data_IF_398977964774
#
_entry.id   IF_398977964774
#
_cell.length_a   1.000
_cell.length_b   1.000
_cell.length_c   1.000
_cell.angle_alpha   90.00
_cell.angle_beta   90.00
_cell.angle_gamma   90.00
#
_symmetry.space_group_name_H-M   'P 1'
#
loop_
_entity.id
_entity.type
_entity.pdbx_description
1 polymer ?
#
# COMPACT_ATOMS: atom_id res chain seq x y z
N UNK A 1 -26.12 55.85 12.96
CA UNK A 1 -26.70 55.39 12.15
C UNK A 1 -26.28 54.15 12.31
N UNK A 2 -27.40 53.28 12.72
CA UNK A 2 -27.85 52.26 12.75
C UNK A 2 -28.09 51.03 12.02
N UNK A 3 -27.25 49.69 11.56
CA UNK A 3 -27.54 48.81 10.95
C UNK A 3 -27.41 47.46 11.45
N UNK A 4 -28.82 46.72 11.63
CA UNK A 4 -29.28 46.15 12.84
C UNK A 4 -28.75 44.95 11.86
N UNK A 5 -28.30 43.83 12.77
CA UNK A 5 -28.12 42.66 12.25
C UNK A 5 -29.39 41.75 12.22
N UNK A 6 -29.96 41.05 11.22
CA UNK A 6 -31.30 40.08 11.16
C UNK A 6 -30.65 38.59 11.42
N UNK A 7 -30.71 37.82 12.34
CA UNK A 7 -30.52 36.39 12.21
C UNK A 7 -31.72 35.98 11.60
N UNK A 8 -31.28 34.74 10.38
CA UNK A 8 -32.48 34.13 9.86
C UNK A 8 -32.31 32.90 11.02
N UNK A 9 -33.14 32.68 11.58
CA UNK A 9 -33.55 31.24 12.09
C UNK A 9 -33.90 30.50 10.79
N UNK A 10 -32.77 29.13 11.16
CA UNK A 10 -33.21 27.92 9.96
C UNK A 10 -34.32 27.37 11.04
N UNK A 11 -34.97 26.45 10.07
CA UNK A 11 -36.14 25.24 10.95
C UNK A 11 -35.63 24.01 11.01
N UNK A 12 -35.68 23.77 12.35
CA UNK A 12 -35.55 22.42 12.56
C UNK A 12 -36.79 21.83 12.49
N UNK A 13 -37.07 21.26 11.08
CA UNK A 13 -38.17 19.62 11.09
C UNK A 13 -38.22 19.82 9.53
N UNK A 14 -37.25 19.11 8.97
CA UNK A 14 -37.15 18.06 7.91
C UNK A 14 -36.34 16.73 7.90
N UNK A 15 -36.07 16.40 8.81
CA UNK A 15 -35.12 15.20 8.92
C UNK A 15 -35.93 13.85 9.78
N UNK A 16 -36.55 13.97 9.84
CA UNK A 16 -37.75 12.93 11.16
C UNK A 16 -38.95 12.44 10.33
N UNK A 17 -38.94 12.45 8.88
CA UNK A 17 -40.08 11.87 8.11
C UNK A 17 -39.40 10.94 6.89
N UNK A 18 -38.19 9.93 6.78
CA UNK A 18 -37.68 9.70 6.15
C UNK A 18 -37.37 7.81 6.54
N UNK A 19 -36.94 7.44 7.77
CA UNK A 19 -36.83 6.04 8.21
C UNK A 19 -37.67 5.55 8.76
N UNK A 20 -38.95 5.32 7.87
CA UNK A 20 -39.77 3.87 8.18
C UNK A 20 -39.99 3.13 7.23
N UNK A 21 -39.38 3.43 6.08
CA UNK A 21 -39.99 2.37 4.66
C UNK A 21 -39.35 1.89 4.38
N UNK A 22 -37.67 1.60 5.06
CA UNK A 22 -36.61 0.56 4.02
C UNK A 22 -36.40 -0.73 4.70
N UNK A 23 -37.33 -1.30 5.62
CA UNK A 23 -36.82 -2.39 6.51
C UNK A 23 -38.03 -3.43 5.94
N UNK A 24 -37.88 -4.60 4.84
CA UNK A 24 -39.09 -5.50 4.50
C UNK A 24 -39.20 -6.10 6.57
N UNK A 25 -40.30 -6.57 6.83
CA UNK A 25 -40.69 -7.11 7.83
C UNK A 25 -40.26 -8.75 8.17
N UNK A 26 -39.96 -9.66 9.19
CA UNK A 26 -39.13 -10.68 9.20
C UNK A 26 -39.77 -11.68 8.73
N UNK A 27 -40.95 -11.53 8.05
CA UNK A 27 -41.80 -12.84 7.09
C UNK A 27 -40.73 -12.94 5.48
N UNK A 28 -39.93 -12.02 5.50
CA UNK A 28 -39.58 -12.34 3.44
C UNK A 28 -38.43 -12.81 3.49
N UNK A 29 -37.75 -13.14 4.12
CA UNK A 29 -36.73 -14.04 4.08
C UNK A 29 -36.84 -15.45 3.72
N UNK A 30 -37.26 -15.92 4.37
CA UNK A 30 -37.76 -17.60 4.29
C UNK A 30 -37.56 -17.88 3.03
N UNK A 31 -38.33 -17.59 2.06
CA UNK A 31 -38.26 -18.35 1.05
C UNK A 31 -37.00 -18.43 -0.12
N UNK A 32 -35.99 -17.31 -0.01
CA UNK A 32 -34.81 -16.77 -0.72
C UNK A 32 -34.13 -17.79 -0.56
N UNK A 33 -33.67 -17.60 1.24
CA UNK A 33 -32.90 -19.06 1.67
C UNK A 33 -32.90 -20.49 1.24
N UNK A 34 -34.20 -21.20 1.22
CA UNK A 34 -34.63 -22.03 0.76
C UNK A 34 -34.70 -22.41 -0.76
N UNK A 35 -34.43 -21.91 -1.65
CA UNK A 35 -33.90 -21.78 -2.94
C UNK A 35 -32.83 -21.91 -3.21
N UNK A 36 -31.57 -21.55 -2.20
CA UNK A 36 -30.29 -21.20 -2.08
C UNK A 36 -29.87 -22.71 -1.99
N UNK A 37 -30.42 -23.47 -1.24
CA UNK A 37 -30.39 -24.59 -1.00
C UNK A 37 -30.67 -25.99 -2.26
N UNK A 38 -31.81 -25.63 -2.93
CA UNK A 38 -32.01 -26.40 -3.68
C UNK A 38 -31.14 -27.26 -4.90
N UNK A 39 -29.89 -26.32 -5.09
CA UNK A 39 -29.30 -26.60 -6.33
C UNK A 39 -27.76 -26.59 -6.14
N UNK A 40 -27.53 -26.63 -4.94
CA UNK A 40 -25.69 -26.93 -4.60
C UNK A 40 -25.50 -28.78 -4.68
N UNK A 41 -24.80 -29.47 -5.60
CA UNK A 41 -24.70 -30.63 -5.86
C UNK A 41 -23.96 -30.51 -4.03
N UNK A 42 -24.31 -31.48 -3.66
CA UNK A 42 -23.06 -32.04 -2.09
C UNK A 42 -21.81 -32.04 -2.79
N UNK A 43 -21.35 -31.47 -2.59
CA UNK A 43 -19.59 -31.55 -2.92
C UNK A 43 -19.34 -32.21 -1.86
N UNK A 44 -19.27 -33.54 -1.98
CA UNK A 44 -18.08 -34.23 -0.71
C UNK A 44 -16.76 -33.88 -0.34
N UNK A 45 -16.86 -32.50 0.29
CA UNK A 45 -15.58 -31.99 0.73
C UNK A 45 -14.73 -33.14 1.62
N UNK A 46 -13.54 -33.85 0.97
CA UNK A 46 -12.96 -34.64 2.56
C UNK A 46 -13.03 -34.07 3.74
N UNK A 47 -13.29 -34.25 4.16
CA UNK A 47 -12.82 -34.13 5.87
C UNK A 47 -11.62 -34.35 6.37
N UNK A 48 -10.20 -33.36 6.18
CA UNK A 48 -9.45 -33.60 6.48
C UNK A 48 -9.84 -34.04 8.04
N UNK A 49 -9.73 -35.00 8.35
CA UNK A 49 -9.94 -35.74 9.67
C UNK A 49 -8.57 -35.76 10.15
N UNK A 50 -7.73 -34.60 10.49
CA UNK A 50 -6.67 -34.32 11.05
C UNK A 50 -6.09 -33.18 12.36
N UNK A 51 -6.34 -33.24 13.02
CA UNK A 51 -5.43 -31.68 13.55
C UNK A 51 -4.07 -32.05 13.25
N UNK A 52 -4.15 -30.75 12.42
CA UNK A 52 -2.13 -31.17 12.32
C UNK A 52 -1.41 -30.99 13.28
N UNK A 53 -0.92 -32.50 13.51
CA UNK A 53 -0.04 -32.48 14.44
C UNK A 53 0.91 -31.35 14.47
N UNK A 54 1.22 -30.97 15.54
CA UNK A 54 2.61 -29.59 15.68
C UNK A 54 3.32 -30.00 15.61
N UNK A 55 3.82 -30.19 14.25
CA UNK A 55 5.02 -30.81 13.75
C UNK A 55 6.10 -29.43 13.48
N UNK A 56 6.85 -29.40 14.53
CA UNK A 56 8.10 -28.07 14.56
C UNK A 56 7.99 -27.89 12.99
N UNK A 57 8.24 -26.43 12.77
CA UNK A 57 8.28 -25.49 11.83
C UNK A 57 9.86 -25.68 11.24
N UNK A 58 9.96 -25.87 9.83
CA UNK A 58 11.24 -26.61 8.98
C UNK A 58 11.96 -25.54 9.62
N UNK A 59 13.60 -25.89 10.17
CA UNK A 59 14.46 -24.61 10.29
C UNK A 59 14.53 -23.81 8.97
N UNK A 60 14.39 -23.36 7.82
CA UNK A 60 13.79 -22.45 6.74
C UNK A 60 13.22 -21.80 7.41
N UNK A 61 11.87 -21.60 7.97
CA UNK A 61 11.19 -20.99 8.15
C UNK A 61 11.36 -20.09 9.86
N UNK A 62 12.30 -20.98 10.38
CA UNK A 62 12.94 -19.70 11.49
C UNK A 62 13.43 -18.60 11.12
N UNK A 63 13.24 -17.65 11.44
CA UNK A 63 13.62 -16.53 11.19
C UNK A 63 14.21 -15.81 13.04
N UNK A 64 15.46 -14.89 13.32
CA UNK A 64 15.61 -14.28 14.15
C UNK A 64 14.74 -12.89 14.47
N UNK A 65 13.90 -13.52 16.14
CA UNK A 65 13.31 -12.03 16.20
C UNK A 65 14.14 -10.81 16.16
N UNK A 66 13.31 -9.70 15.49
CA UNK A 66 13.82 -8.65 15.59
C UNK A 66 14.26 -8.01 17.26
N UNK A 67 15.28 -7.97 17.53
CA UNK A 67 15.55 -7.39 18.82
C UNK A 67 17.16 -6.76 18.35
N UNK A 68 17.64 -5.99 19.44
CA UNK A 68 19.14 -5.56 19.68
C UNK A 68 18.99 -3.84 19.77
N UNK A 69 19.77 -3.28 20.15
CA UNK A 69 20.28 -1.80 20.43
C UNK A 69 20.02 -1.03 19.11
N UNK A 70 20.40 -1.55 18.00
CA UNK A 70 20.55 -1.27 16.85
C UNK A 70 19.56 -0.94 16.36
N UNK A 71 18.53 -2.33 16.21
CA UNK A 71 17.16 -2.31 16.25
C UNK A 71 16.55 -1.29 16.36
N UNK A 72 16.11 -1.04 17.96
CA UNK A 72 15.83 0.03 19.07
C UNK A 72 15.83 1.17 18.32
N UNK A 73 17.33 1.27 17.59
CA UNK A 73 17.42 3.07 17.53
C UNK A 73 17.07 3.27 16.45
N UNK A 74 16.92 2.52 15.13
CA UNK A 74 16.71 3.10 14.33
C UNK A 74 15.04 2.93 14.21
N UNK A 75 14.53 1.85 14.92
CA UNK A 75 12.71 2.39 15.21
C UNK A 75 12.37 3.54 15.76
N UNK A 76 13.28 3.81 16.77
CA UNK A 76 13.21 5.04 17.58
C UNK A 76 13.00 6.92 16.36
N UNK A 77 14.20 6.28 15.80
CA UNK A 77 14.61 7.60 14.47
C UNK A 77 13.49 7.39 13.15
N UNK A 78 12.88 6.21 12.98
CA UNK A 78 12.28 6.37 11.94
C UNK A 78 10.81 6.93 12.56
N UNK A 79 10.10 6.81 14.05
CA UNK A 79 9.04 7.48 14.95
C UNK A 79 9.76 9.13 14.53
N UNK A 80 10.68 9.42 15.55
CA UNK A 80 10.63 10.51 15.22
C UNK A 80 10.93 11.68 14.25
N UNK A 81 11.01 11.26 13.13
CA UNK A 81 11.00 11.49 11.74
C UNK A 81 9.91 11.41 11.40
N UNK A 82 9.09 10.58 11.78
CA UNK A 82 7.49 10.97 11.21
C UNK A 82 7.58 9.87 9.58
N UNK A 83 8.59 8.86 9.60
CA UNK A 83 8.54 8.37 8.48
C UNK A 83 7.88 6.89 9.15
N UNK A 84 7.53 6.37 7.68
CA UNK A 84 6.57 4.75 7.44
C UNK A 84 7.87 4.03 6.71
N UNK A 85 7.58 2.55 7.56
CA UNK A 85 8.32 1.65 6.88
C UNK A 85 7.26 0.60 6.44
N UNK A 86 7.44 -0.07 5.36
CA UNK A 86 6.60 -1.47 5.09
C UNK A 86 6.80 -2.50 6.03
N UNK A 87 8.26 -2.34 6.19
CA UNK A 87 9.01 -3.42 7.27
C UNK A 87 7.98 -3.18 8.46
N UNK A 88 7.56 -2.94 9.19
CA UNK A 88 6.60 -2.22 10.47
C UNK A 88 5.66 -2.44 9.89
N UNK A 89 4.61 -1.87 9.20
CA UNK A 89 3.61 -1.81 8.94
C UNK A 89 2.87 -3.16 7.86
N UNK A 90 3.84 -3.93 7.69
CA UNK A 90 3.32 -6.03 7.05
C UNK A 90 3.99 -6.48 7.94
N UNK A 91 4.27 -5.46 8.98
CA UNK A 91 5.14 -6.89 10.18
C UNK A 91 5.93 -7.81 9.69
N UNK A 92 6.61 -7.23 8.72
CA UNK A 92 7.87 -8.12 8.26
C UNK A 92 8.38 -8.95 9.49
N UNK A 93 8.70 -10.28 9.02
CA UNK A 93 9.49 -11.32 9.56
C UNK A 93 11.05 -11.05 9.41
N UNK A 94 11.26 -10.73 8.62
CA UNK A 94 12.67 -10.71 8.29
C UNK A 94 13.38 -9.08 7.94
N UNK A 95 12.60 -8.35 9.10
CA UNK A 95 13.20 -6.85 9.19
C UNK A 95 14.48 -6.65 9.59
N UNK A 96 14.91 -7.54 10.77
CA UNK A 96 15.90 -7.43 11.58
C UNK A 96 16.91 -7.79 10.63
N UNK A 97 16.85 -8.67 9.78
CA UNK A 97 18.01 -9.35 8.53
C UNK A 97 18.28 -8.53 8.01
N UNK A 98 17.29 -7.98 6.94
CA UNK A 98 17.50 -6.60 6.07
C UNK A 98 18.04 -5.65 6.69
N UNK A 99 17.52 -5.14 7.54
CA UNK A 99 18.26 -4.13 8.10
C UNK A 99 19.52 -4.12 8.86
N UNK A 100 20.09 -5.25 9.02
CA UNK A 100 21.74 -5.86 9.53
C UNK A 100 22.42 -6.05 8.47
N UNK A 101 21.48 -6.65 7.14
CA UNK A 101 22.08 -6.12 5.60
C UNK A 101 22.05 -4.94 5.28
N UNK A 102 22.03 -3.73 5.76
CA UNK A 102 21.70 -2.67 5.37
C UNK A 102 20.75 -2.08 3.89
N UNK A 103 19.66 -3.39 4.08
CA UNK A 103 18.50 -2.56 3.67
C UNK A 103 17.35 -2.58 4.12
N UNK A 104 16.11 -1.24 3.59
CA UNK A 104 15.05 -0.69 4.38
C UNK A 104 13.97 -0.64 3.16
N UNK A 105 12.93 -0.58 3.51
CA UNK A 105 11.57 -0.55 2.54
C UNK A 105 10.55 0.39 3.22
N UNK A 106 11.11 2.09 2.59
CA UNK A 106 10.42 3.03 3.16
C UNK A 106 8.79 3.22 2.09
N UNK A 107 8.12 3.91 3.35
CA UNK A 107 6.42 4.12 2.15
C UNK A 107 6.39 5.58 2.17
N UNK A 108 6.09 5.66 1.10
CA UNK A 108 6.37 7.62 1.23
C UNK A 108 4.85 7.71 0.70
N UNK A 109 4.57 9.21 0.58
CA UNK A 109 3.02 9.73 -0.26
C UNK A 109 2.14 9.35 1.03
N UNK A 110 3.08 9.61 2.86
CA UNK A 110 1.91 8.88 3.57
C UNK A 110 1.42 7.87 4.20
N UNK A 111 0.49 7.78 5.34
CA UNK A 111 -0.30 6.52 5.51
C UNK A 111 -1.05 5.88 5.07
N UNK A 112 -2.14 6.76 4.57
CA UNK A 112 -2.98 6.18 4.25
C UNK A 112 -3.80 5.84 2.37
N UNK A 113 -3.61 4.66 2.06
CA UNK A 113 -3.88 4.42 0.66
C UNK A 113 -5.12 4.49 0.18
N UNK A 114 -5.47 5.70 -0.96
CA UNK A 114 -7.12 5.54 -2.13
C UNK A 114 -7.24 4.20 -2.19
N UNK A 115 -6.54 3.27 -2.05
CA UNK A 115 -7.13 1.91 -2.61
C UNK A 115 -7.35 0.80 -1.28
N UNK A 116 -8.03 -0.36 -1.44
CA UNK A 116 -8.57 -1.52 -0.76
C UNK A 116 -8.10 -2.99 -1.22
N UNK A 117 -6.51 -3.17 -1.46
CA UNK A 117 -6.19 -4.56 -1.94
C UNK A 117 -6.07 -5.50 -0.46
N UNK A 118 -6.99 -6.46 -0.72
CA UNK A 118 -7.19 -7.57 -0.42
C UNK A 118 -6.42 -8.28 0.65
N UNK A 119 -4.72 -7.88 0.29
CA UNK A 119 -3.77 -8.32 1.04
C UNK A 119 -2.94 -7.15 1.63
N UNK A 120 -3.34 -6.30 1.37
CA UNK A 120 -2.34 -5.42 1.77
C UNK A 120 -2.79 -4.65 3.37
N UNK A 121 -1.82 -4.58 4.48
CA UNK A 121 -2.30 -4.34 5.82
C UNK A 121 -2.14 -2.84 5.92
N UNK A 122 -1.99 -2.31 4.68
CA UNK A 122 -1.94 -0.62 4.81
C UNK A 122 -3.73 -0.09 4.87
N UNK A 123 -3.47 1.07 5.82
CA UNK A 123 -4.80 1.60 6.33
C UNK A 123 -5.81 2.29 4.73
N UNK A 124 -6.74 1.41 4.58
CA UNK A 124 -7.30 2.77 3.71
C UNK A 124 -7.93 3.61 3.99
N UNK A 125 -8.17 4.62 3.18
CA UNK A 125 -9.16 5.80 3.17
C UNK A 125 -8.40 7.03 2.52
N UNK A 126 -9.33 8.14 3.18
CA UNK A 126 -8.63 9.63 2.54
C UNK A 126 -7.41 10.19 2.80
N UNK A 127 -6.36 10.15 1.68
CA UNK A 127 -5.12 10.55 2.88
C UNK A 127 -5.13 11.75 3.36
N UNK A 128 -4.27 12.58 3.85
CA UNK A 128 -3.87 14.34 4.32
C UNK A 128 -3.02 14.31 3.36
N UNK A 129 -2.98 16.04 3.11
CA UNK A 129 -2.09 16.55 1.81
C UNK A 129 -0.61 16.03 1.69
N UNK A 130 -0.09 16.16 0.73
CA UNK A 130 1.21 15.72 0.53
C UNK A 130 1.86 16.76 1.55
N UNK A 131 3.00 15.73 2.09
CA UNK A 131 3.80 16.40 2.71
C UNK A 131 5.46 16.49 2.28
N UNK A 132 5.53 17.87 1.79
CA UNK A 132 6.82 18.17 0.83
C UNK A 132 8.47 18.24 1.41
N UNK A 133 8.29 17.84 3.06
CA UNK A 133 9.93 17.89 3.36
C UNK A 133 9.56 15.90 3.44
N UNK A 134 8.86 15.05 3.16
CA UNK A 134 8.87 13.97 3.26
C UNK A 134 10.33 13.44 2.62
N UNK A 135 10.66 13.98 1.69
CA UNK A 135 11.58 13.12 0.74
C UNK A 135 13.13 14.07 1.57
N UNK A 136 12.93 14.89 1.97
CA UNK A 136 14.36 15.01 2.51
C UNK A 136 14.51 14.49 3.80
N UNK A 137 13.37 13.87 4.58
CA UNK A 137 13.26 12.83 5.83
C UNK A 137 13.83 11.65 5.57
N UNK A 138 13.02 11.48 4.36
CA UNK A 138 13.59 9.54 4.32
C UNK A 138 15.02 9.75 3.58
N UNK A 139 15.52 10.73 2.74
CA UNK A 139 17.07 10.57 2.32
C UNK A 139 18.34 10.87 3.77
N UNK A 140 17.67 11.69 4.71
CA UNK A 140 18.09 11.58 6.18
C UNK A 140 18.19 10.26 6.65
N UNK A 141 17.61 9.84 6.74
CA UNK A 141 17.28 8.25 7.52
C UNK A 141 18.13 7.46 6.88
N UNK A 142 18.20 7.30 5.25
CA UNK A 142 18.82 6.05 4.26
C UNK A 142 20.13 6.75 4.85
N UNK A 143 20.63 8.06 4.63
CA UNK A 143 22.05 8.43 5.17
C UNK A 143 22.78 7.94 6.69
N UNK A 144 21.42 7.77 7.65
CA UNK A 144 21.71 8.03 8.93
C UNK A 144 21.55 6.16 8.92
N UNK A 145 20.86 5.54 8.13
CA UNK A 145 21.06 3.99 8.45
C UNK A 145 22.46 3.39 7.75
N UNK A 146 23.19 4.07 6.70
CA UNK A 146 23.92 3.81 6.03
C UNK A 146 23.55 2.74 5.11
N UNK A 147 22.73 2.69 4.42
CA UNK A 147 22.24 2.00 3.54
C UNK A 147 22.94 1.74 2.38
N UNK A 148 23.22 0.49 2.28
CA UNK A 148 23.50 -0.56 0.70
C UNK A 148 22.70 -0.03 -0.18
N UNK A 149 20.84 -0.32 0.20
CA UNK A 149 20.16 -0.73 -0.69
C UNK A 149 19.04 0.00 0.11
N UNK A 150 18.54 1.05 -0.64
CA UNK A 150 17.05 1.22 -0.11
C UNK A 150 16.57 1.30 -1.00
N UNK A 151 14.89 1.04 -0.58
CA UNK A 151 13.37 0.44 -1.76
C UNK A 151 12.52 1.66 -1.07
N UNK A 152 12.27 2.29 -2.29
CA UNK A 152 10.86 3.20 -2.01
C UNK A 152 9.69 2.52 -2.76
N UNK A 153 8.96 2.56 -1.77
CA UNK A 153 7.88 2.35 -2.41
C UNK A 153 6.68 3.11 -1.66
N UNK A 154 5.01 3.36 -2.00
CA UNK A 154 4.13 3.98 -1.65
C UNK A 154 2.80 3.53 -1.48
N UNK A 155 1.91 4.26 -0.42
CA UNK A 155 0.74 4.77 -0.86
C UNK A 155 0.11 4.66 -2.12
N UNK A 156 -1.25 4.68 -2.24
CA UNK A 156 -1.96 4.70 -3.67
C UNK A 156 -2.22 6.24 -3.50
N UNK A 157 -2.24 7.40 -4.62
CA UNK A 157 -2.53 8.78 -4.42
C UNK A 157 -3.78 9.15 -5.64
N UNK A 158 -4.95 8.13 -5.90
CA UNK A 158 -5.61 7.94 -7.09
C UNK A 158 -6.56 9.56 -7.05
N UNK A 159 -6.37 10.25 -5.91
CA UNK A 159 -6.96 11.63 -5.84
C UNK A 159 -5.84 12.89 -6.47
N UNK A 160 -4.95 12.72 -6.86
CA UNK A 160 -3.66 13.36 -7.34
C UNK A 160 -3.45 13.75 -8.80
N UNK A 161 -3.73 14.15 -9.68
CA UNK A 161 -3.25 13.91 -10.85
C UNK A 161 -2.42 13.28 -11.70
N UNK A 162 -1.03 12.94 -10.67
CA UNK A 162 -0.07 12.42 -10.86
C UNK A 162 0.41 11.36 -10.54
N UNK A 163 -0.57 11.21 -9.92
CA UNK A 163 -0.55 9.70 -8.74
C UNK A 163 0.81 10.26 -7.40
N UNK A 164 0.87 11.06 -7.36
CA UNK A 164 2.38 11.41 -6.20
C UNK A 164 3.79 11.03 -6.72
N UNK A 165 3.44 11.00 -8.13
CA UNK A 165 4.95 11.30 -8.75
C UNK A 165 6.49 12.35 -8.50
N UNK A 166 5.35 13.02 -8.16
CA UNK A 166 6.56 14.52 -7.72
C UNK A 166 7.26 13.84 -6.49
N UNK A 167 6.44 13.61 -5.44
CA UNK A 167 7.61 13.26 -4.58
C UNK A 167 7.90 11.91 -4.52
N UNK A 168 8.01 10.91 -5.29
CA UNK A 168 9.00 9.85 -5.61
C UNK A 168 9.96 10.57 -6.27
N UNK A 169 10.11 11.78 -7.33
CA UNK A 169 10.67 12.43 -8.35
C UNK A 169 12.10 12.90 -7.08
N UNK A 170 11.63 13.69 -6.17
CA UNK A 170 12.53 14.40 -5.26
C UNK A 170 12.90 13.23 -4.41
N UNK A 171 12.06 12.03 -3.96
CA UNK A 171 12.58 11.53 -2.68
C UNK A 171 13.62 10.84 -3.44
N UNK A 172 13.85 10.19 -4.78
CA UNK A 172 15.23 10.05 -5.39
C UNK A 172 16.25 10.08 -5.46
N UNK A 173 15.49 11.55 -5.92
CA UNK A 173 16.93 12.75 -6.42
C UNK A 173 17.97 13.04 -4.80
N UNK A 174 17.14 13.11 -3.60
CA UNK A 174 17.62 13.38 -2.23
C UNK A 174 18.67 12.03 -1.73
N UNK A 175 17.73 11.07 -1.84
CA UNK A 175 18.49 9.90 -1.46
C UNK A 175 19.64 9.67 -2.56
N UNK A 176 19.97 9.63 -3.85
CA UNK A 176 21.06 10.27 -4.37
C UNK A 176 22.08 11.16 -4.07
N UNK A 177 21.52 12.13 -3.77
CA UNK A 177 21.96 13.47 -3.27
C UNK A 177 22.96 13.49 -1.74
N UNK A 178 22.56 12.67 -1.02
CA UNK A 178 22.74 12.50 0.27
C UNK A 178 23.54 11.18 0.50
N UNK A 179 23.21 10.13 -0.60
CA UNK A 179 24.06 8.61 -0.31
C UNK A 179 24.27 8.33 -1.83
N UNK A 180 25.28 8.89 -2.30
CA UNK A 180 25.32 8.32 -3.83
C UNK A 180 26.20 7.06 -3.92
N UNK A 181 26.22 6.10 -3.00
CA UNK A 181 26.79 4.49 -3.10
C UNK A 181 25.43 3.90 -3.04
N UNK A 182 24.11 4.53 -2.53
CA UNK A 182 23.42 3.44 -1.98
C UNK A 182 22.24 3.24 -3.37
N UNK A 183 22.07 1.80 -3.47
CA UNK A 183 21.13 1.24 -4.53
C UNK A 183 19.91 1.63 -3.99
N UNK A 184 19.40 2.77 -5.62
CA UNK A 184 17.93 2.84 -5.22
C UNK A 184 17.35 2.29 -5.79
N UNK A 185 16.14 1.07 -5.28
CA UNK A 185 15.12 0.19 -5.96
C UNK A 185 13.60 0.93 -5.49
N UNK A 186 13.20 1.13 -6.73
CA UNK A 186 11.53 1.82 -6.86
C UNK A 186 10.34 0.83 -6.39
N UNK A 187 9.32 0.51 -5.52
CA UNK A 187 8.02 0.18 -5.84
C UNK A 187 6.99 0.69 -6.11
N UNK A 188 6.84 1.03 -7.38
CA UNK A 188 5.63 2.31 -7.68
C UNK A 188 4.41 1.41 -7.88
N UNK A 189 3.45 2.10 -7.86
CA UNK A 189 2.02 1.92 -7.84
C UNK A 189 1.96 2.18 -9.65
N UNK A 190 0.72 1.87 -10.55
CA UNK A 190 0.42 2.03 -12.29
C UNK A 190 0.15 3.11 -12.03
N UNK A 191 0.16 4.37 -11.13
CA UNK A 191 -0.54 5.80 -11.29
C UNK A 191 -2.02 5.65 -12.60
N UNK A 192 -2.33 4.41 -12.47
CA UNK A 192 -4.02 4.63 -13.13
C UNK A 192 -3.40 4.24 -14.56
N UNK A 193 -2.51 4.34 -15.04
CA UNK A 193 -2.08 4.03 -16.05
C UNK A 193 -1.30 5.35 -17.05
N UNK A 194 -1.18 6.38 -15.86
CA UNK A 194 -0.29 7.74 -16.49
C UNK A 194 1.14 7.40 -17.17
N UNK A 195 1.55 7.44 -18.25
CA UNK A 195 2.44 7.28 -18.62
C UNK A 195 3.94 8.65 -18.37
N UNK A 196 2.76 9.96 -18.15
CA UNK A 196 3.96 11.01 -17.73
C UNK A 196 4.22 11.18 -16.55
N UNK A 197 3.57 10.33 -15.32
CA UNK A 197 3.59 10.20 -13.86
C UNK A 197 5.19 8.77 -14.04
N UNK A 198 4.61 8.40 -14.70
CA UNK A 198 5.97 7.25 -15.03
C UNK A 198 7.38 7.57 -15.46
N UNK A 199 7.08 8.59 -16.36
CA UNK A 199 8.53 9.71 -16.86
C UNK A 199 9.10 10.07 -15.55
N UNK A 200 8.91 10.88 -15.37
CA UNK A 200 8.92 11.86 -13.84
C UNK A 200 9.85 10.52 -13.18
N UNK A 201 9.42 9.29 -12.44
CA UNK A 201 10.03 8.74 -11.84
C UNK A 201 11.52 7.69 -12.47
N UNK A 202 11.21 8.11 -13.94
CA UNK A 202 12.10 7.20 -14.48
C UNK A 202 13.37 8.10 -14.99
N UNK A 203 13.07 9.53 -14.95
CA UNK A 203 14.06 10.52 -15.27
C UNK A 203 14.63 10.35 -14.26
N UNK A 204 14.56 10.18 -13.05
CA UNK A 204 15.51 10.12 -11.82
C UNK A 204 16.14 9.20 -11.65
N UNK A 205 16.20 8.34 -12.68
CA UNK A 205 17.28 7.09 -12.91
C UNK A 205 17.78 5.99 -11.47
N UNK A 206 16.37 5.77 -10.98
CA UNK A 206 16.37 4.87 -9.90
C UNK A 206 17.06 3.71 -10.81
N UNK A 207 17.67 2.62 -9.62
CA UNK A 207 18.63 1.46 -10.55
C UNK A 207 17.75 0.41 -10.50
N UNK A 208 17.02 -0.18 -10.01
CA UNK A 208 15.50 -0.66 -10.06
C UNK A 208 14.21 -0.51 -9.76
N UNK A 209 13.29 -0.79 -10.97
CA UNK A 209 12.19 -0.14 -11.12
C UNK A 209 11.22 -1.29 -11.43
N UNK A 210 10.31 -1.81 -9.86
CA UNK A 210 9.45 -2.48 -9.56
C UNK A 210 8.17 -1.93 -9.58
N UNK A 211 7.23 -2.99 -10.38
CA UNK A 211 5.57 -2.80 -9.57
C UNK A 211 5.36 -4.77 -10.04
N UNK A 212 4.55 -4.50 -9.12
CA UNK A 212 3.82 -5.70 -9.11
C UNK A 212 2.86 -5.89 -9.72
N UNK A 213 2.42 -7.24 -9.68
CA UNK A 213 1.50 -8.07 -10.87
C UNK A 213 0.37 -8.45 -10.44
N UNK A 214 1.14 -8.91 -8.77
CA UNK A 214 0.17 -9.22 -7.40
C UNK A 214 -0.43 -10.53 -8.27
N UNK A 215 -1.41 -10.81 -9.07
CA UNK A 215 -2.37 -12.20 -9.37
C UNK A 215 -2.19 -12.08 -11.02
N UNK A 216 -2.97 -13.32 -11.15
CA UNK A 216 -3.43 -13.39 -12.84
C UNK A 216 -4.64 -12.55 -12.82
N UNK A 217 -5.22 -12.52 -14.36
CA UNK A 217 -5.96 -11.43 -14.97
C UNK A 217 -7.91 -11.98 -14.36
N UNK A 218 -7.83 -13.01 -14.10
CA UNK A 218 -9.32 -13.71 -13.61
C UNK A 218 -9.24 -12.92 -12.28
N UNK A 219 -8.26 -12.89 -11.27
CA UNK A 219 -8.85 -12.63 -9.71
C UNK A 219 -8.04 -11.28 -9.90
N UNK A 220 -7.54 -10.26 -10.34
CA UNK A 220 -7.69 -8.95 -10.44
C UNK A 220 -8.56 -8.18 -9.48
N UNK A 221 -9.61 -8.17 -10.04
CA UNK A 221 -10.77 -7.86 -9.18
C UNK A 221 -11.10 -8.02 -8.05
N UNK A 222 -11.15 -9.25 -7.65
CA UNK A 222 -10.87 -9.63 -6.01
C UNK A 222 -10.41 -9.00 -5.51
N UNK A 223 -9.05 -8.92 -5.63
CA UNK A 223 -7.68 -9.28 -5.35
C UNK A 223 -7.22 -7.79 -5.00
N UNK A 224 -7.68 -6.34 -6.26
CA UNK A 224 -6.74 -5.14 -6.42
C UNK A 224 -7.97 -4.80 -7.34
N UNK A 225 -9.06 -4.56 -6.69
CA UNK A 225 -10.39 -4.24 -7.28
C UNK A 225 -10.14 -2.65 -7.99
N UNK A 226 -9.15 -1.78 -7.77
CA UNK A 226 -9.38 -0.24 -8.00
C UNK A 226 -8.13 -0.71 -9.28
N UNK A 227 -7.27 -1.41 -9.24
CA UNK A 227 -5.89 -1.66 -10.27
C UNK A 227 -6.16 -2.03 -11.24
N UNK A 228 -6.11 -2.45 -12.73
CA UNK A 228 -6.20 -2.89 -13.91
C UNK A 228 -5.19 -3.60 -14.53
N UNK A 229 -5.06 -5.00 -14.35
CA UNK A 229 -4.11 -5.72 -14.74
C UNK A 229 -3.18 -4.96 -16.45
N UNK A 230 -4.01 -5.00 -17.42
CA UNK A 230 -3.35 -4.17 -18.65
C UNK A 230 -2.69 -3.39 -18.63
N UNK A 231 -2.77 -2.50 -17.23
CA UNK A 231 -2.01 -1.08 -16.71
C UNK A 231 -0.35 -1.52 -15.79
N UNK A 232 -0.56 -2.66 -15.34
CA UNK A 232 0.77 -2.98 -15.22
C UNK A 232 1.58 -3.45 -15.73
N UNK A 233 0.77 -4.06 -16.67
CA UNK A 233 1.78 -4.54 -17.90
C UNK A 233 2.11 -3.54 -18.87
N UNK A 234 1.24 -2.82 -19.09
CA UNK A 234 1.67 -0.99 -20.22
C UNK A 234 2.62 -0.63 -19.33
N UNK A 235 3.12 -0.46 -17.76
CA UNK A 235 4.26 0.28 -17.16
C UNK A 235 5.30 -0.31 -17.21
N UNK A 236 5.33 -1.46 -16.73
CA UNK A 236 6.93 -2.29 -17.25
C UNK A 236 6.73 -2.31 -18.41
N UNK A 237 6.27 -2.77 -19.31
CA UNK A 237 6.89 -2.62 -20.96
C UNK A 237 7.17 -1.07 -21.29
N UNK A 238 6.77 -0.06 -20.65
CA UNK A 238 7.03 1.56 -21.03
C UNK A 238 8.70 1.65 -20.08
N UNK A 239 8.34 0.91 -19.01
CA UNK A 239 9.86 1.02 -18.30
C UNK A 239 10.64 0.46 -18.98
N UNK A 240 10.67 -0.61 -19.60
CA UNK A 240 11.53 -1.50 -19.77
C UNK A 240 12.36 -0.75 -21.38
N UNK A 241 11.80 -0.33 -22.01
CA UNK A 241 11.52 0.54 -23.03
C UNK A 241 12.61 1.93 -23.33
N UNK A 242 12.14 2.48 -21.48
CA UNK A 242 13.29 3.60 -21.24
C UNK A 242 14.27 3.09 -20.90
N UNK A 243 14.40 1.77 -20.82
CA UNK A 243 15.94 1.57 -20.24
C UNK A 243 15.92 1.06 -18.78
N UNK A 244 14.89 1.05 -18.13
CA UNK A 244 14.92 0.61 -16.73
C UNK A 244 15.32 -0.76 -16.65
N UNK A 245 15.87 -1.35 -15.61
CA UNK A 245 16.01 -3.03 -14.73
C UNK A 245 14.65 -2.57 -14.26
N UNK A 246 13.81 -3.77 -14.87
CA UNK A 246 12.57 -3.74 -14.58
C UNK A 246 12.52 -5.34 -13.45
N UNK A 247 11.46 -5.48 -12.58
CA UNK A 247 11.55 -6.15 -11.18
C UNK A 247 9.57 -6.40 -11.12
N UNK A 248 9.06 -7.32 -10.85
CA UNK A 248 7.97 -7.79 -10.89
C UNK A 248 7.96 -8.68 -9.37
N UNK A 249 6.26 -8.90 -9.18
CA UNK A 249 6.11 -9.29 -7.85
C UNK A 249 4.78 -10.44 -8.52
N UNK A 250 4.67 -11.32 -7.91
CA UNK A 250 3.06 -12.22 -8.11
C UNK A 250 3.21 -13.33 -6.93
N UNK A 251 2.45 -13.13 -5.86
CA UNK A 251 1.57 -14.57 -5.15
C UNK A 251 0.98 -15.51 -5.54
N UNK A 252 1.49 -16.68 -5.54
CA UNK A 252 1.40 -17.96 -5.60
C UNK A 252 -0.37 -18.47 -4.31
#
# INVERSE_FOLDING_TARGET
MNAERRWIEHPQTAQQACLHHLFPTPGFLEPMLYLQKKNMPDIDLPVLDESPSHARRPEWLKVKAPGGESFSHLKTMMRSKSLHTVCEEARCPNIAECWNAGTATFMINGDTCTRSCGFCAVKTGRPLPLDWDEPRRVAEAVKQMNLVHCVITSVNRDELVDGGAEIWAQTIRAVRESSPSTTVEVLIPDFKGNLAALQKVVDEKPDILNHNTETVPRLYRRVRPQGKYPWSLQLLREAKQLGMNTKTGIML
#
